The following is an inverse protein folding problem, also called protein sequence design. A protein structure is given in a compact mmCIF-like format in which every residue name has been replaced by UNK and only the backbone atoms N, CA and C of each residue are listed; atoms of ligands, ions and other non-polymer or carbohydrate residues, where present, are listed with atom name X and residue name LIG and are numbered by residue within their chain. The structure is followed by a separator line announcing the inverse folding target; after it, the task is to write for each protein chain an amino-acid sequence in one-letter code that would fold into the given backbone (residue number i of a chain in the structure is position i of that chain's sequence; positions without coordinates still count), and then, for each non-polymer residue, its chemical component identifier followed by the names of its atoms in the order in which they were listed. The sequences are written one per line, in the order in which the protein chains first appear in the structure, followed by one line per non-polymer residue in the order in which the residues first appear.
data_IF_432420973936
#
_entry.id   IF_432420973936
#
_cell.length_a   1.000
_cell.length_b   1.000
_cell.length_c   1.000
_cell.angle_alpha   90.00
_cell.angle_beta   90.00
_cell.angle_gamma   90.00
#
_symmetry.space_group_name_H-M   'P 1'
#
loop_
_entity.id
_entity.type
_entity.pdbx_description
1 polymer ?
#
# COMPACT_ATOMS: atom_id res chain seq x y z
N UNK A 1 44.76 -1.72 -23.20
CA UNK A 1 44.73 -2.97 -22.94
C UNK A 1 45.79 -3.54 -21.53
N UNK A 2 45.36 -4.14 -20.36
CA UNK A 2 45.21 -5.78 -20.67
C UNK A 2 44.52 -6.79 -20.34
N UNK A 3 44.69 -7.62 -21.09
CA UNK A 3 43.13 -8.36 -20.63
C UNK A 3 43.44 -9.46 -19.52
N UNK A 4 42.51 -9.96 -18.70
CA UNK A 4 43.02 -11.16 -18.01
C UNK A 4 41.74 -12.33 -17.85
N UNK A 5 42.36 -13.24 -18.25
CA UNK A 5 41.40 -14.44 -18.52
C UNK A 5 40.62 -15.24 -17.40
N UNK A 6 39.50 -15.78 -18.08
CA UNK A 6 38.23 -16.71 -17.78
C UNK A 6 39.46 -17.99 -16.50
N UNK A 7 38.35 -18.62 -15.49
CA UNK A 7 39.11 -19.87 -15.25
C UNK A 7 37.68 -20.50 -14.99
N UNK A 8 36.60 -21.04 -15.57
CA UNK A 8 35.89 -22.19 -15.42
C UNK A 8 36.06 -23.16 -14.86
N UNK A 9 35.56 -24.22 -13.40
CA UNK A 9 36.16 -24.98 -12.75
C UNK A 9 34.72 -26.20 -12.63
N UNK A 10 34.50 -27.03 -13.13
CA UNK A 10 33.15 -28.01 -13.04
C UNK A 10 34.13 -28.81 -12.03
N UNK A 11 32.92 -28.64 -10.73
CA UNK A 11 32.33 -30.11 -10.00
C UNK A 11 31.61 -30.75 -10.15
N UNK A 12 31.74 -32.17 -10.66
CA UNK A 12 30.49 -33.36 -10.61
C UNK A 12 30.96 -33.93 -9.21
N UNK A 13 29.81 -34.22 -9.00
CA UNK A 13 29.79 -35.01 -7.64
C UNK A 13 28.20 -35.93 -7.53
N UNK A 14 28.97 -36.85 -7.74
CA UNK A 14 27.60 -38.15 -8.63
C UNK A 14 27.31 -38.42 -6.73
N UNK A 15 26.48 -38.66 -6.50
CA UNK A 15 25.79 -39.66 -5.24
C UNK A 15 24.37 -40.64 -5.32
N UNK A 16 24.84 -41.56 -5.24
CA UNK A 16 24.10 -42.88 -5.23
C UNK A 16 23.17 -43.08 -4.64
N UNK A 17 22.08 -43.71 -5.13
CA UNK A 17 20.58 -43.81 -4.89
C UNK A 17 20.76 -45.36 -4.29
N UNK A 18 20.59 -45.35 -2.96
CA UNK A 18 19.92 -46.76 -2.06
C UNK A 18 18.64 -46.56 -2.10
N UNK A 19 17.99 -47.33 -2.65
CA UNK A 19 16.65 -47.78 -2.47
C UNK A 19 16.61 -48.90 -1.21
N UNK A 20 16.08 -48.58 -0.03
CA UNK A 20 15.45 -49.34 0.87
C UNK A 20 14.01 -49.54 1.17
N UNK A 21 13.43 -50.83 0.19
CA UNK A 21 12.32 -51.22 0.23
C UNK A 21 11.80 -51.89 1.52
N UNK A 22 10.45 -50.72 2.05
CA UNK A 22 9.91 -50.93 3.23
C UNK A 22 8.79 -52.04 3.05
N UNK A 23 8.29 -52.64 3.93
CA UNK A 23 6.73 -53.52 3.89
C UNK A 23 5.85 -52.76 3.37
N UNK A 24 4.95 -53.18 2.94
CA UNK A 24 3.14 -52.75 2.60
C UNK A 24 2.63 -53.45 3.70
N UNK A 25 2.52 -52.68 4.87
CA UNK A 25 1.34 -53.31 5.88
C UNK A 25 0.13 -52.52 6.20
N UNK A 26 -0.90 -53.40 5.84
CA UNK A 26 -1.81 -53.34 5.47
C UNK A 26 -2.80 -52.48 6.58
N UNK A 27 -3.14 -51.26 6.78
CA UNK A 27 -3.43 -50.27 8.07
C UNK A 27 -4.98 -50.30 7.51
N UNK A 28 -5.77 -50.48 8.29
CA UNK A 28 -6.75 -50.06 8.73
C UNK A 28 -7.50 -48.99 8.01
N UNK A 29 -8.26 -48.37 7.08
CA UNK A 29 -8.72 -47.19 7.05
C UNK A 29 -9.94 -46.81 7.80
N UNK A 30 -9.19 -46.32 8.77
CA UNK A 30 -10.23 -45.35 9.89
C UNK A 30 -11.22 -44.27 8.42
N UNK A 31 -12.35 -44.36 8.59
CA UNK A 31 -12.73 -43.23 8.16
C UNK A 31 -12.62 -41.88 8.98
N UNK A 32 -12.07 -40.84 8.70
CA UNK A 32 -12.03 -39.77 9.73
C UNK A 32 -13.38 -38.91 8.96
N UNK A 33 -14.05 -39.14 9.75
CA UNK A 33 -15.23 -37.92 9.38
C UNK A 33 -15.19 -36.63 9.29
N UNK A 34 -15.09 -36.07 8.31
CA UNK A 34 -15.02 -34.77 7.75
C UNK A 34 -15.43 -33.84 8.86
N UNK A 35 -14.46 -33.49 10.11
CA UNK A 35 -14.77 -32.43 10.94
C UNK A 35 -14.23 -31.37 10.19
N UNK A 36 -15.45 -30.56 9.65
CA UNK A 36 -15.27 -29.36 8.97
C UNK A 36 -13.89 -28.28 10.01
N UNK A 37 -12.66 -28.26 9.03
CA UNK A 37 -11.55 -27.41 9.67
C UNK A 37 -12.64 -25.85 10.31
N UNK A 38 -12.29 -25.29 10.94
CA UNK A 38 -12.79 -23.97 11.17
C UNK A 38 -12.28 -23.50 10.58
N UNK A 39 -13.04 -22.61 9.66
CA UNK A 39 -12.83 -21.41 8.54
C UNK A 39 -11.89 -20.18 9.57
N UNK A 40 -10.70 -20.26 9.50
CA UNK A 40 -10.13 -19.28 10.50
C UNK A 40 -10.26 -18.06 8.82
N UNK A 41 -11.58 -17.26 9.59
CA UNK A 41 -11.74 -16.12 8.90
C UNK A 41 -10.89 -15.56 9.03
N UNK A 42 -9.99 -15.31 7.75
CA UNK A 42 -9.25 -14.04 7.85
C UNK A 42 -10.29 -12.24 8.36
N UNK A 43 -9.93 -12.23 9.46
CA UNK A 43 -10.57 -11.39 10.17
C UNK A 43 -10.58 -9.95 9.15
N UNK A 44 -11.12 -9.66 8.20
CA UNK A 44 -11.10 -8.42 7.16
C UNK A 44 -11.01 -7.56 8.64
N UNK A 45 -9.85 -6.84 9.27
CA UNK A 45 -9.80 -5.89 9.95
C UNK A 45 -10.41 -4.91 9.37
N UNK A 46 -11.55 -4.31 10.49
CA UNK A 46 -12.54 -3.61 9.15
C UNK A 46 -11.46 -1.73 9.06
N UNK A 47 -11.23 -1.01 8.51
CA UNK A 47 -10.80 0.06 8.34
C UNK A 47 -10.94 0.70 9.99
N UNK A 48 -10.29 1.72 10.24
CA UNK A 48 -11.06 2.13 11.61
C UNK A 48 -11.29 3.51 11.16
N UNK A 49 -12.44 3.31 12.05
CA UNK A 49 -13.73 3.89 12.22
C UNK A 49 -13.64 5.62 11.53
N UNK A 50 -12.05 6.31 12.12
CA UNK A 50 -11.69 7.54 12.27
C UNK A 50 -11.87 8.27 10.88
N UNK A 51 -11.84 7.24 9.38
CA UNK A 51 -11.97 7.52 7.78
C UNK A 51 -13.05 8.61 7.95
N UNK A 52 -13.07 9.51 6.80
CA UNK A 52 -14.66 9.89 6.59
C UNK A 52 -15.17 8.70 5.96
N UNK A 53 -16.45 9.41 5.68
CA UNK A 53 -17.68 8.20 4.88
C UNK A 53 -16.87 7.71 3.32
N UNK A 54 -16.56 8.54 3.29
CA UNK A 54 -15.68 8.70 1.59
C UNK A 54 -14.56 7.73 1.16
N UNK A 55 -14.01 7.69 2.72
CA UNK A 55 -12.87 6.87 2.21
C UNK A 55 -13.38 5.26 2.89
N UNK A 56 -14.16 5.27 3.40
CA UNK A 56 -14.54 3.99 4.31
C UNK A 56 -15.49 2.81 3.22
N UNK A 57 -16.16 3.69 2.09
CA UNK A 57 -16.79 2.89 0.91
C UNK A 57 -15.83 2.20 0.16
N UNK A 58 -14.42 2.57 0.18
CA UNK A 58 -13.43 1.34 -0.24
C UNK A 58 -12.50 0.79 0.97
N UNK A 59 -13.47 0.51 1.74
CA UNK A 59 -12.78 -0.31 2.86
C UNK A 59 -12.23 -1.60 2.53
N UNK A 60 -13.24 -2.41 2.11
CA UNK A 60 -13.22 -3.56 1.04
C UNK A 60 -11.67 -3.63 -0.26
N UNK A 61 -11.64 -2.94 -0.68
CA UNK A 61 -10.35 -2.15 -1.64
C UNK A 61 -9.40 -2.37 -0.69
N UNK A 62 -9.30 -1.22 0.04
CA UNK A 62 -8.02 -0.92 0.57
C UNK A 62 -7.35 -1.95 1.39
N UNK A 63 -8.17 -3.24 1.47
CA UNK A 63 -7.95 -4.34 2.52
C UNK A 63 -6.86 -5.28 1.41
N UNK A 64 -7.98 -5.26 0.21
CA UNK A 64 -7.32 -5.99 -1.00
C UNK A 64 -6.02 -5.83 -1.05
N UNK A 65 -5.83 -3.85 -1.24
CA UNK A 65 -4.79 -3.62 -1.59
C UNK A 65 -3.79 -3.42 -0.90
N UNK A 66 -3.92 -3.17 0.12
CA UNK A 66 -2.88 -3.01 1.53
C UNK A 66 -2.38 -4.78 1.39
N UNK A 67 -3.25 -6.07 1.29
CA UNK A 67 -2.25 -7.09 1.42
C UNK A 67 -1.54 -7.35 -0.03
N UNK A 68 -1.74 -6.94 -1.11
CA UNK A 68 -0.95 -7.04 -2.54
C UNK A 68 0.23 -6.31 -2.32
N UNK A 69 0.42 -4.89 -1.59
CA UNK A 69 1.51 -4.35 -1.76
C UNK A 69 2.28 -3.82 -0.78
N UNK A 70 1.90 -5.21 0.43
CA UNK A 70 2.48 -5.18 1.57
C UNK A 70 2.22 -4.31 2.77
N UNK A 71 1.85 -2.78 2.44
CA UNK A 71 1.56 -1.46 3.19
C UNK A 71 0.48 -2.23 4.20
N UNK A 72 0.23 -1.17 5.38
CA UNK A 72 -0.68 -1.20 6.38
C UNK A 72 -1.71 -0.50 5.52
N UNK A 73 -3.28 -1.12 6.22
CA UNK A 73 -4.80 -0.60 5.69
C UNK A 73 -4.84 0.63 6.14
N UNK A 74 -4.02 0.63 7.64
CA UNK A 74 -4.41 2.64 7.88
C UNK A 74 -3.44 3.76 6.70
N UNK A 75 -2.56 2.73 6.62
CA UNK A 75 -1.52 3.54 5.70
C UNK A 75 -2.18 3.99 4.15
N UNK A 76 -2.49 3.45 3.84
CA UNK A 76 -3.21 2.76 2.08
C UNK A 76 -4.44 3.88 2.23
N UNK A 77 -5.28 4.01 3.78
CA UNK A 77 -6.71 4.93 3.53
C UNK A 77 -5.81 6.30 4.06
N UNK A 78 -5.27 6.23 5.07
CA UNK A 78 -4.44 7.73 5.32
C UNK A 78 -4.09 8.60 4.24
N UNK A 79 -3.13 7.94 2.90
CA UNK A 79 -2.75 8.58 1.57
C UNK A 79 -3.79 8.94 0.58
N UNK A 80 -5.02 7.93 0.57
CA UNK A 80 -6.11 8.08 -0.08
C UNK A 80 -6.84 9.25 0.49
N UNK A 81 -7.47 9.22 1.81
CA UNK A 81 -7.75 10.50 2.73
C UNK A 81 -7.22 11.99 2.13
N UNK A 82 -5.62 12.04 2.30
CA UNK A 82 -5.21 12.90 1.96
C UNK A 82 -5.07 13.32 0.02
N UNK A 83 -4.96 12.30 -0.53
CA UNK A 83 -5.00 12.68 -1.93
C UNK A 83 -6.44 12.95 -2.63
N UNK A 84 -7.05 12.24 -2.14
CA UNK A 84 -8.87 12.80 -2.83
C UNK A 84 -9.79 12.61 -2.32
N UNK A 85 -9.54 11.96 -0.80
CA UNK A 85 -11.43 11.79 0.16
C UNK A 85 -11.57 10.84 -0.68
N UNK A 86 -11.16 9.93 -1.58
CA UNK A 86 -11.85 8.34 -1.70
C UNK A 86 -12.59 9.04 -3.47
N UNK A 87 -12.19 10.50 -3.92
CA UNK A 87 -12.61 10.55 -5.55
C UNK A 87 -11.85 10.10 -6.66
N UNK A 88 -12.42 8.87 -6.77
CA UNK A 88 -11.74 8.11 -8.41
C UNK A 88 -11.13 9.39 -9.27
N UNK A 89 -12.18 10.25 -9.53
CA UNK A 89 -11.90 11.11 -10.52
C UNK A 89 -11.53 12.64 -10.28
N UNK A 90 -11.08 12.34 -9.06
CA UNK A 90 -10.19 13.56 -8.53
C UNK A 90 -8.75 14.21 -9.60
N UNK A 91 -8.58 15.42 -9.62
CA UNK A 91 -7.95 15.94 -10.31
C UNK A 91 -7.08 17.29 -10.20
N UNK A 92 -5.80 17.21 -9.92
CA UNK A 92 -5.08 18.17 -8.82
C UNK A 92 -4.72 19.25 -10.15
N UNK A 93 -4.60 21.00 -9.78
CA UNK A 93 -4.12 21.78 -10.98
C UNK A 93 -2.96 21.46 -11.50
N UNK A 94 -1.47 20.23 -10.79
CA UNK A 94 -0.79 20.28 -11.10
C UNK A 94 -0.68 18.68 -12.38
N UNK A 95 -2.38 17.89 -12.32
CA UNK A 95 -2.72 17.04 -13.46
C UNK A 95 -2.21 15.62 -12.54
N UNK A 96 -2.11 15.61 -11.59
CA UNK A 96 -2.78 14.31 -11.02
C UNK A 96 -3.63 14.02 -10.46
N UNK A 97 -3.73 12.58 -10.49
CA UNK A 97 -5.38 11.70 -11.32
C UNK A 97 -5.62 10.81 -10.33
N UNK A 98 -7.17 10.44 -9.94
CA UNK A 98 -7.84 9.52 -9.54
C UNK A 98 -7.23 9.28 -7.41
N UNK A 99 -7.74 8.58 -6.98
CA UNK A 99 -7.70 7.91 -5.52
C UNK A 99 -6.42 8.21 -4.96
N UNK A 100 -5.23 8.15 -5.32
CA UNK A 100 -4.07 8.25 -4.77
C UNK A 100 -2.88 9.05 -5.61
N UNK A 101 -4.18 10.37 -6.50
CA UNK A 101 -3.44 11.27 -6.84
C UNK A 101 -2.16 10.53 -7.96
N UNK A 102 -2.27 9.63 -9.08
CA UNK A 102 -1.07 9.76 -9.66
C UNK A 102 -0.56 10.29 -10.75
N UNK A 103 0.29 10.92 -10.86
CA UNK A 103 0.95 11.88 -12.09
C UNK A 103 0.76 11.23 -13.21
N UNK A 104 0.61 11.46 -14.68
CA UNK A 104 0.47 11.27 -15.80
C UNK A 104 1.40 10.67 -16.05
N UNK A 105 2.59 10.69 -15.44
CA UNK A 105 3.99 10.11 -16.32
C UNK A 105 4.31 9.04 -15.57
N UNK A 106 3.39 8.61 -14.71
CA UNK A 106 3.59 7.55 -13.85
C UNK A 106 2.49 6.10 -14.38
N UNK A 107 1.29 6.48 -15.44
CA UNK A 107 0.53 5.73 -16.01
C UNK A 107 1.31 5.38 -17.15
N UNK A 108 1.25 4.10 -17.56
CA UNK A 108 1.59 3.11 -19.15
C UNK A 108 0.64 3.44 -19.76
N UNK A 109 1.11 3.93 -21.31
CA UNK A 109 0.25 4.01 -22.84
C UNK A 109 -0.56 2.80 -22.33
N UNK A 110 -1.59 3.48 -22.91
CA UNK A 110 -3.18 2.64 -22.83
C UNK A 110 -3.61 2.28 -21.93
N UNK A 111 -2.97 2.50 -20.41
CA UNK A 111 -3.65 2.55 -18.89
C UNK A 111 -4.96 3.93 -18.96
N UNK A 112 -5.88 3.82 -18.64
CA UNK A 112 -7.03 4.73 -17.63
C UNK A 112 -6.53 5.21 -16.24
N UNK A 113 -5.93 6.35 -15.98
CA UNK A 113 -5.39 6.84 -14.78
C UNK A 113 -6.51 6.94 -13.53
N UNK A 114 -7.82 7.20 -14.41
CA UNK A 114 -9.21 7.32 -13.45
C UNK A 114 -9.75 5.70 -12.96
N UNK A 115 -9.47 4.77 -13.95
CA UNK A 115 -9.84 3.49 -13.17
C UNK A 115 -9.32 3.15 -11.74
N UNK A 116 -10.24 3.00 -10.92
CA UNK A 116 -9.92 2.94 -9.14
C UNK A 116 -8.36 1.85 -8.84
N UNK A 117 -8.53 0.28 -9.83
CA UNK A 117 -7.53 -0.48 -10.15
C UNK A 117 -6.08 -0.09 -10.12
N UNK A 118 -6.35 0.33 -11.31
CA UNK A 118 -5.17 1.12 -12.31
C UNK A 118 -4.28 2.53 -11.31
N UNK A 119 -5.09 3.09 -10.65
CA UNK A 119 -4.56 4.23 -9.70
C UNK A 119 -3.99 3.67 -8.56
N UNK A 120 -5.02 2.56 -8.05
CA UNK A 120 -4.03 2.16 -6.96
C UNK A 120 -2.77 1.36 -7.39
N UNK A 121 -2.84 0.37 -8.41
CA UNK A 121 -1.92 -0.32 -8.70
C UNK A 121 -0.51 0.80 -8.65
N UNK A 122 -0.64 1.39 -9.36
CA UNK A 122 0.80 2.79 -10.14
C UNK A 122 0.62 3.71 -8.39
N UNK A 123 -0.17 3.89 -8.03
CA UNK A 123 -0.14 4.80 -6.61
C UNK A 123 1.12 4.53 -5.72
N UNK A 124 -0.14 2.47 -4.97
CA UNK A 124 0.39 1.86 -4.12
C UNK A 124 2.08 1.39 -4.54
N UNK A 125 2.50 0.98 -5.66
CA UNK A 125 3.67 0.46 -5.79
C UNK A 125 4.52 1.43 -5.84
N UNK A 126 4.30 2.90 -5.73
CA UNK A 126 5.21 3.92 -5.67
C UNK A 126 5.15 4.34 -4.43
N UNK A 127 4.15 4.13 -3.50
CA UNK A 127 4.07 3.89 -1.88
C UNK A 127 4.89 3.49 -1.51
N UNK A 128 4.74 1.80 -1.53
CA UNK A 128 5.79 0.68 -1.05
C UNK A 128 7.02 1.05 -1.49
N UNK A 129 7.41 0.96 -2.48
CA UNK A 129 8.80 1.43 -2.89
C UNK A 129 9.26 2.49 -1.83
N UNK A 130 8.11 4.11 -1.74
CA UNK A 130 8.61 4.69 -1.00
C UNK A 130 8.81 4.27 0.70
N UNK A 131 8.01 3.41 1.01
CA UNK A 131 8.56 2.80 2.46
C UNK A 131 9.93 1.80 2.31
N UNK A 132 9.68 0.91 1.53
CA UNK A 132 11.20 0.32 1.53
C UNK A 132 12.63 0.96 1.48
N UNK A 133 12.43 2.22 0.60
CA UNK A 133 13.30 3.39 0.73
C UNK A 133 13.70 3.76 2.20
N UNK A 134 12.98 3.80 2.48
CA UNK A 134 12.59 4.83 3.62
C UNK A 134 12.82 3.73 5.29
N UNK A 135 13.39 2.98 4.87
CA UNK A 135 13.48 1.60 6.17
C UNK A 135 12.36 1.41 6.55
N UNK A 136 11.02 1.26 6.26
CA UNK A 136 9.74 1.55 6.94
C UNK A 136 9.50 2.30 7.66
N UNK A 137 10.03 3.64 7.54
CA UNK A 137 9.79 4.67 8.14
C UNK A 137 8.27 5.42 7.43
N UNK A 138 7.43 5.83 7.88
CA UNK A 138 6.31 6.18 7.33
C UNK A 138 6.35 8.12 7.06
N UNK A 139 7.00 8.71 8.13
CA UNK A 139 7.21 10.38 7.79
C UNK A 139 7.94 10.53 6.26
N UNK A 140 9.25 9.19 6.73
CA UNK A 140 9.84 9.21 5.19
C UNK A 140 9.42 8.83 3.91
N UNK A 141 8.93 7.49 4.42
CA UNK A 141 7.51 7.18 3.11
C UNK A 141 6.32 8.48 2.46
N UNK A 142 6.15 9.06 3.12
CA UNK A 142 5.01 10.26 3.01
C UNK A 142 5.70 11.51 2.05
N UNK A 143 6.94 11.88 2.72
CA UNK A 143 7.91 12.63 1.96
C UNK A 143 8.51 12.29 0.92
N UNK A 144 8.47 10.80 0.63
CA UNK A 144 9.49 10.23 -0.87
C UNK A 144 8.18 10.41 -1.96
N UNK A 145 6.93 10.00 -1.31
CA UNK A 145 4.79 9.75 -1.41
C UNK A 145 4.94 11.35 -2.30
N UNK A 146 4.88 12.30 -1.51
CA UNK A 146 4.57 13.34 -1.85
C UNK A 146 5.53 14.27 -3.16
N UNK A 147 6.42 14.10 -2.29
CA UNK A 147 7.93 14.75 -2.91
C UNK A 147 9.02 14.24 -3.72
N UNK A 148 8.60 12.82 -4.05
CA UNK A 148 9.65 12.02 -4.91
C UNK A 148 10.80 11.33 -3.95
N UNK A 149 11.13 10.42 -4.48
CA UNK A 149 12.14 9.56 -3.44
C UNK A 149 13.50 10.16 -2.79
N UNK A 150 13.73 11.04 -4.03
CA UNK A 150 14.89 12.23 -3.38
C UNK A 150 14.86 12.37 -1.98
N UNK A 151 13.52 12.85 -1.93
CA UNK A 151 13.04 13.41 -0.39
C UNK A 151 13.41 12.75 0.74
N UNK A 152 13.43 11.23 0.58
CA UNK A 152 13.97 10.15 2.01
C UNK A 152 14.69 10.37 2.36
N UNK A 153 16.04 11.02 1.37
CA UNK A 153 17.43 11.15 2.20
C UNK A 153 17.93 12.78 2.08
N UNK A 154 17.01 13.61 2.40
CA UNK A 154 16.74 14.98 2.72
C UNK A 154 16.41 15.02 4.14
N UNK A 155 16.83 16.19 4.95
CA UNK A 155 16.24 16.37 5.97
C UNK A 155 14.96 16.97 5.80
N UNK A 156 14.20 17.11 7.11
CA UNK A 156 12.83 17.80 6.56
C UNK A 156 13.16 19.08 6.02
N UNK A 157 14.13 19.95 7.23
CA UNK A 157 13.96 21.44 6.61
C UNK A 157 14.35 21.81 5.17
N UNK A 158 14.67 21.14 4.55
CA UNK A 158 15.39 20.85 2.79
C UNK A 158 13.89 20.61 2.23
N UNK A 159 12.91 19.85 2.65
CA UNK A 159 11.34 20.18 2.08
C UNK A 159 11.01 21.15 1.43
N UNK A 160 10.46 20.78 0.64
CA UNK A 160 9.13 21.84 0.11
C UNK A 160 7.65 22.19 1.25
N UNK A 161 7.55 23.03 1.24
CA UNK A 161 6.18 23.91 2.08
C UNK A 161 5.42 22.53 2.21
N UNK A 162 4.57 22.35 0.99
CA UNK A 162 3.78 21.26 0.48
C UNK A 162 4.13 19.91 1.09
N UNK A 163 5.10 18.99 0.73
CA UNK A 163 6.28 18.31 1.76
C UNK A 163 6.07 17.69 2.75
N UNK A 164 6.51 19.26 3.60
CA UNK A 164 6.23 18.93 4.92
C UNK A 164 4.80 19.36 6.02
N UNK A 165 3.70 19.80 4.93
CA UNK A 165 2.72 19.75 5.39
C UNK A 165 1.66 18.54 5.43
N UNK A 166 2.17 17.79 4.25
CA UNK A 166 1.72 16.46 3.20
C UNK A 166 2.20 15.43 4.81
N UNK A 167 3.47 15.52 5.09
CA UNK A 167 4.07 14.81 6.22
C UNK A 167 3.74 14.79 7.58
N UNK A 168 3.24 15.85 7.63
CA UNK A 168 2.39 16.24 9.21
C UNK A 168 1.54 15.80 9.55
N UNK A 169 0.56 15.80 8.05
CA UNK A 169 -1.10 15.52 8.31
C UNK A 169 -0.89 14.13 8.36
N UNK A 170 -0.18 13.50 7.36
CA UNK A 170 -0.11 11.87 6.80
C UNK A 170 0.53 11.18 8.27
N UNK A 171 1.22 11.91 8.55
CA UNK A 171 2.31 11.24 9.89
C UNK A 171 1.12 10.99 11.56
N UNK A 172 0.25 12.33 11.88
CA UNK A 172 -0.31 12.43 12.70
C UNK A 172 -1.86 11.44 12.66
N UNK A 173 -2.39 11.56 11.41
CA UNK A 173 -3.62 11.01 10.75
C UNK A 173 -3.45 9.14 10.90
N UNK A 174 -2.01 9.14 10.00
CA UNK A 174 -1.38 7.59 10.17
C UNK A 174 -1.42 7.04 11.80
N UNK A 175 -0.80 7.80 13.05
CA UNK A 175 -0.28 7.46 13.84
C UNK A 175 -1.89 7.56 14.62
N UNK A 176 -2.95 7.78 14.88
CA UNK A 176 -3.97 7.52 15.05
C UNK A 176 -4.73 6.59 14.69
N UNK A 177 -4.46 6.27 13.34
CA UNK A 177 -5.15 5.43 12.46
C UNK A 177 -4.74 3.55 13.03
N UNK A 178 -3.41 3.77 13.04
CA UNK A 178 -2.16 2.40 13.53
C UNK A 178 -2.41 2.19 14.98
N UNK A 179 -3.21 3.33 15.80
CA UNK A 179 -3.41 3.11 17.18
C UNK A 179 -4.98 2.41 17.92
N UNK A 180 -5.55 2.35 16.48
CA UNK A 180 -7.06 1.69 16.60
C UNK A 180 -7.70 2.49 17.28
N UNK A 181 -7.75 4.07 17.13
CA UNK A 181 -8.68 5.02 17.79
C UNK A 181 -9.83 5.56 16.68
N UNK A 182 -11.24 5.57 16.79
CA UNK A 182 -12.27 6.20 16.21
C UNK A 182 -12.43 7.02 16.26
N UNK A 183 -11.33 8.38 16.94
CA UNK A 183 -11.41 9.70 15.93
C UNK A 183 -10.10 10.11 15.86
N UNK A 184 -9.88 10.67 15.42
CA UNK A 184 -8.84 11.73 14.97
C UNK A 184 -8.54 13.22 14.72
N UNK A 185 -7.92 13.68 16.23
CA UNK A 185 -8.04 15.08 15.97
C UNK A 185 -7.39 15.99 14.60
N UNK A 186 -6.31 15.33 14.31
CA UNK A 186 -5.43 15.80 13.25
C UNK A 186 -6.27 15.33 11.86
N UNK A 187 -7.06 14.61 11.76
CA UNK A 187 -8.06 14.31 10.54
C UNK A 187 -9.01 15.79 10.77
N UNK A 188 -9.82 15.78 12.17
CA UNK A 188 -10.21 17.09 11.95
C UNK A 188 -9.70 18.26 11.67
N UNK A 189 -8.44 18.54 12.22
CA UNK A 189 -7.73 19.59 11.67
C UNK A 189 -7.48 19.94 10.24
N UNK A 190 -7.31 18.91 9.89
CA UNK A 190 -6.93 18.80 8.36
C UNK A 190 -8.09 19.15 7.36
N UNK A 191 -9.33 18.44 8.08
CA UNK A 191 -10.87 19.00 7.17
C UNK A 191 -10.78 20.41 7.48
N UNK A 192 -10.42 20.55 8.76
CA UNK A 192 -10.91 22.43 8.86
C UNK A 192 -9.91 23.10 8.09
N UNK A 193 -8.71 22.57 8.00
CA UNK A 193 -7.41 23.45 6.71
C UNK A 193 -7.82 23.22 5.24
N UNK A 194 -8.73 22.83 5.03
CA UNK A 194 -9.51 22.35 3.60
C UNK A 194 -9.60 20.83 2.86
N UNK A 195 -9.47 20.27 3.60
CA UNK A 195 -9.71 18.51 3.01
C UNK A 195 -11.26 18.55 3.04
N UNK A 196 -12.06 18.73 3.85
CA UNK A 196 -13.63 18.65 3.80
C UNK A 196 -14.01 19.16 2.24
N UNK A 197 -13.43 20.20 1.31
CA UNK A 197 -13.42 20.68 0.17
C UNK A 197 -13.41 19.15 -0.70
N UNK A 198 -12.63 18.33 -0.68
CA UNK A 198 -12.41 16.85 -1.28
C UNK A 198 -13.43 16.30 -0.93
N UNK A 199 -13.80 15.87 0.53
CA UNK A 199 -14.61 15.34 0.82
C UNK A 199 -15.89 15.15 0.34
N UNK A 200 -16.52 16.52 0.34
CA UNK A 200 -17.47 17.05 -0.63
C UNK A 200 -17.72 16.83 -2.38
N UNK A 201 -16.84 17.15 -2.75
CA UNK A 201 -16.15 17.01 -4.11
C UNK A 201 -16.35 14.85 -4.45
N UNK A 202 -16.01 14.41 -3.58
CA UNK A 202 -15.90 13.00 -3.51
C UNK A 202 -17.12 12.15 -3.32
N UNK A 203 -18.14 13.30 -2.34
CA UNK A 203 -19.18 12.80 -2.19
C UNK A 203 -20.35 13.05 -3.60
N UNK A 204 -20.25 13.93 -4.11
CA UNK A 204 -21.19 14.43 -5.12
C UNK A 204 -21.71 13.38 -6.17
N UNK A 205 -22.90 13.44 -6.81
CA UNK A 205 -23.52 12.12 -7.67
C UNK A 205 -22.46 12.83 -9.17
N UNK A 206 -22.12 11.32 -9.28
CA UNK A 206 -22.28 11.85 -10.62
C UNK A 206 -22.63 12.65 -12.02
N UNK A 207 -22.03 13.68 -12.35
CA UNK A 207 -22.44 15.23 -12.87
C UNK A 207 -22.82 14.41 -14.57
#
# INVERSE_FOLDING_TARGET
MPLWLARAVPLLLAAAALASAIPIGSALIRRIDSASAPETGVSQSSLPALFTPEVQRWSSKIGTWSARYGLPAALVATVMQIESCGDPRARSGAGAQGLFQVMPFHVASGEEAFDPETNAHRGLAYLAGSLQLAGGRVDLALAGYNGGHSRIAQSAELWPDETRRYVAWGSAIYADAASGRSVSPALDAWLQAGGARLCRAASAPDA
#
